data_IF_425904573959
#
_entry.id   IF_425904573959
#
_cell.length_a   1.000
_cell.length_b   1.000
_cell.length_c   1.000
_cell.angle_alpha   90.00
_cell.angle_beta   90.00
_cell.angle_gamma   90.00
#
_symmetry.space_group_name_H-M   'P 1'
#
loop_
_entity.id
_entity.type
_entity.pdbx_description
1 polymer ?
#
# COMPACT_ATOMS: atom_id res chain seq x y z
N UNK A 1 -17.01 6.29 16.03
CA UNK A 1 -18.39 6.15 15.07
C UNK A 1 -18.33 5.01 14.25
N UNK A 2 -19.12 3.79 14.12
CA UNK A 2 -18.55 3.00 13.38
C UNK A 2 -20.11 2.81 12.15
N UNK A 3 -19.68 3.14 11.24
CA UNK A 3 -21.01 3.02 9.90
C UNK A 3 -20.85 1.68 9.24
N UNK A 4 -21.92 0.76 9.58
CA UNK A 4 -22.35 -0.22 9.84
C UNK A 4 -22.35 -0.13 7.57
N UNK A 5 -21.55 -1.40 7.44
CA UNK A 5 -21.45 -1.39 5.70
C UNK A 5 -22.27 -2.13 4.33
N UNK A 6 -23.40 -2.44 5.48
CA UNK A 6 -24.54 -3.43 5.09
C UNK A 6 -24.72 -2.82 3.25
N UNK A 7 -24.77 -1.83 2.97
CA UNK A 7 -25.34 -1.36 1.71
C UNK A 7 -24.58 -1.59 0.65
N UNK A 8 -23.51 -2.46 0.52
CA UNK A 8 -23.12 -2.30 -0.74
C UNK A 8 -22.28 -3.81 -0.89
N UNK A 9 -22.83 -4.64 -1.87
CA UNK A 9 -22.88 -5.53 -2.60
C UNK A 9 -21.92 -6.43 -2.37
N UNK A 10 -20.72 -5.63 -2.94
CA UNK A 10 -18.69 -6.22 -2.99
C UNK A 10 -18.39 -4.77 -2.34
N UNK A 11 -16.99 -4.83 -2.09
CA UNK A 11 -15.87 -4.21 -1.69
C UNK A 11 -15.73 -2.91 -2.40
N UNK A 12 -15.82 -3.15 -4.10
CA UNK A 12 -15.71 -2.51 -5.11
C UNK A 12 -16.71 -1.69 -5.08
N UNK A 13 -18.19 -1.70 -4.98
CA UNK A 13 -19.42 -0.91 -4.71
C UNK A 13 -18.74 -0.26 -3.85
N UNK A 14 -18.96 -0.49 -2.25
CA UNK A 14 -18.24 0.61 -1.62
C UNK A 14 -16.87 1.69 -2.07
N UNK A 15 -16.36 1.08 -2.36
CA UNK A 15 -15.03 1.99 -3.12
C UNK A 15 -15.44 3.24 -3.67
N UNK A 16 -16.28 2.40 -5.04
CA UNK A 16 -16.68 3.62 -6.04
C UNK A 16 -17.66 4.75 -5.72
N UNK A 17 -18.30 4.41 -4.44
CA UNK A 17 -19.57 5.08 -3.70
C UNK A 17 -18.53 5.96 -2.33
N UNK A 18 -17.11 5.77 -2.02
CA UNK A 18 -16.43 6.75 -1.58
C UNK A 18 -15.96 7.02 -1.81
N UNK A 19 -14.99 7.21 -3.36
CA UNK A 19 -14.35 7.80 -4.49
C UNK A 19 -15.42 8.87 -4.79
N UNK A 20 -16.77 8.63 -5.39
CA UNK A 20 -17.36 9.68 -5.72
C UNK A 20 -17.95 10.54 -4.86
N UNK A 21 -17.86 10.43 -3.16
CA UNK A 21 -17.80 11.17 -2.00
C UNK A 21 -16.69 11.70 -2.02
N UNK A 22 -15.65 11.83 -2.36
CA UNK A 22 -14.39 12.48 -1.75
C UNK A 22 -13.79 11.85 -0.83
N UNK A 23 -14.10 10.56 -0.25
CA UNK A 23 -13.85 10.22 0.84
C UNK A 23 -12.76 10.13 1.62
N UNK A 24 -11.82 10.11 2.87
CA UNK A 24 -10.81 10.36 3.49
C UNK A 24 -11.08 9.37 4.18
N UNK A 25 -9.78 8.16 4.76
CA UNK A 25 -10.03 7.26 5.70
C UNK A 25 -9.87 5.99 5.07
N UNK A 26 -10.13 4.49 6.06
CA UNK A 26 -9.85 3.48 5.07
C UNK A 26 -11.28 2.68 5.35
N UNK A 27 -11.49 1.99 3.96
CA UNK A 27 -12.26 1.19 4.13
C UNK A 27 -11.73 -0.45 4.10
N UNK A 28 -12.60 -1.24 5.44
CA UNK A 28 -12.03 -2.66 5.72
C UNK A 28 -12.94 -3.50 5.11
N UNK A 29 -12.22 -4.47 4.02
CA UNK A 29 -13.10 -5.65 3.51
C UNK A 29 -12.35 -7.19 4.09
N UNK A 30 -13.08 -7.95 3.65
CA UNK A 30 -12.64 -9.50 4.21
C UNK A 30 -11.09 -10.08 4.37
N UNK A 31 -10.55 -9.32 2.90
CA UNK A 31 -9.17 -9.61 1.95
C UNK A 31 -8.71 -8.67 2.49
N UNK A 32 -8.29 -7.18 3.01
CA UNK A 32 -7.62 -6.30 3.63
C UNK A 32 -8.11 -4.79 3.80
N UNK A 33 -7.56 -4.14 3.78
CA UNK A 33 -7.82 -2.28 3.65
C UNK A 33 -7.25 -1.89 2.55
N UNK A 34 -8.46 -0.81 2.19
CA UNK A 34 -7.99 0.34 1.35
C UNK A 34 -8.12 1.43 2.06
N UNK A 35 -7.17 2.02 1.77
CA UNK A 35 -6.71 3.62 2.25
C UNK A 35 -7.27 4.84 1.34
N UNK A 36 -8.13 5.57 1.88
CA UNK A 36 -8.48 7.05 0.75
C UNK A 36 -8.18 8.15 1.37
N UNK A 37 -7.73 8.87 0.25
CA UNK A 37 -7.66 10.44 0.22
C UNK A 37 -8.50 11.00 -0.64
N UNK A 38 -9.47 12.10 -0.29
CA UNK A 38 -9.85 12.94 -0.99
C UNK A 38 -10.66 11.78 -2.21
N UNK A 39 -11.20 10.74 -2.41
CA UNK A 39 -11.79 9.62 -2.93
C UNK A 39 -10.99 8.91 -3.94
N UNK A 40 -9.68 9.16 -3.30
CA UNK A 40 -8.41 8.33 -4.51
C UNK A 40 -7.87 7.37 -3.48
N UNK A 41 -7.62 6.20 -3.86
CA UNK A 41 -6.79 5.53 -3.44
C UNK A 41 -5.30 5.80 -3.12
N UNK A 42 -4.86 5.81 -1.95
CA UNK A 42 -3.17 5.79 -1.58
C UNK A 42 -2.24 4.98 -1.33
N UNK A 43 -3.48 3.59 -0.63
CA UNK A 43 -2.83 2.51 0.00
C UNK A 43 -3.64 1.32 -0.24
N UNK A 44 -2.97 0.13 -0.44
CA UNK A 44 -4.04 -1.31 -0.23
C UNK A 44 -2.96 -2.12 0.86
N UNK A 45 -3.34 -2.49 1.55
CA UNK A 45 -2.73 -3.85 2.70
C UNK A 45 -3.95 -5.07 2.59
N UNK A 46 -3.01 -6.27 2.04
CA UNK A 46 -3.88 -7.55 1.71
C UNK A 46 -2.74 -9.11 2.73
N UNK A 47 -3.35 -9.51 3.61
CA UNK A 47 -1.98 -10.62 3.94
C UNK A 47 -2.17 -11.75 3.02
N UNK A 48 -2.85 -11.58 1.52
CA UNK A 48 -2.65 -12.13 0.75
C UNK A 48 -1.56 -11.96 -0.65
N UNK A 49 -1.00 -10.70 -0.32
CA UNK A 49 0.10 -10.53 -1.17
C UNK A 49 1.36 -9.91 -0.15
N UNK A 50 2.49 -9.70 -1.02
CA UNK A 50 3.61 -9.23 -0.46
C UNK A 50 3.23 -8.06 -0.03
N UNK A 51 3.94 -6.99 0.93
CA UNK A 51 4.33 -5.83 0.53
C UNK A 51 5.63 -5.29 -0.40
N UNK A 52 5.71 -4.39 -0.26
CA UNK A 52 6.94 -3.68 -0.62
C UNK A 52 8.10 -3.85 0.07
N UNK A 53 8.76 -4.17 1.37
CA UNK A 53 10.15 -4.73 1.73
C UNK A 53 9.66 -6.08 1.23
N UNK A 54 9.06 -6.96 1.09
CA UNK A 54 9.14 -8.18 1.04
C UNK A 54 9.32 -8.57 -0.46
N UNK A 55 8.82 -7.90 -1.26
CA UNK A 55 8.92 -7.51 -2.48
C UNK A 55 10.62 -7.26 -2.80
N UNK A 56 10.98 -5.94 -2.58
CA UNK A 56 12.78 -5.71 -2.23
C UNK A 56 13.45 -6.15 -1.44
N UNK A 57 13.45 -7.72 -0.62
CA UNK A 57 14.62 -7.81 -0.12
C UNK A 57 14.23 -9.26 -0.23
N UNK A 58 13.36 -10.02 -1.10
CA UNK A 58 13.32 -11.27 -1.61
C UNK A 58 14.09 -11.38 -3.02
N UNK A 59 13.53 -10.23 -3.74
CA UNK A 59 14.03 -9.80 -5.13
C UNK A 59 15.78 -9.64 -5.24
N UNK A 60 16.67 -8.95 -3.77
CA UNK A 60 17.62 -8.99 -3.67
C UNK A 60 18.08 -7.58 -4.26
N UNK A 61 16.97 -7.03 -4.11
CA UNK A 61 17.19 -5.36 -4.40
C UNK A 61 17.54 -4.19 -3.51
N UNK A 62 17.25 -5.17 -2.40
CA UNK A 62 17.66 -3.76 -0.84
C UNK A 62 18.18 -5.14 0.06
N UNK A 63 19.20 -5.16 0.78
CA UNK A 63 19.23 -5.99 1.76
C UNK A 63 18.30 -6.16 3.20
N UNK A 64 18.26 -7.26 3.93
CA UNK A 64 17.01 -7.22 4.70
C UNK A 64 17.30 -6.09 5.71
N UNK A 65 18.85 -6.21 6.37
CA UNK A 65 19.25 -5.11 7.33
C UNK A 65 19.12 -3.62 6.78
N UNK A 66 19.21 -3.20 5.69
CA UNK A 66 19.48 -2.53 4.74
C UNK A 66 17.68 -1.82 4.78
N UNK A 67 16.38 -2.51 4.69
CA UNK A 67 15.44 -2.63 4.30
C UNK A 67 15.08 -1.80 5.68
N UNK A 68 15.01 -2.84 7.16
CA UNK A 68 14.92 -2.26 8.47
C UNK A 68 15.39 -1.36 8.59
N UNK A 69 16.73 -0.93 8.42
CA UNK A 69 17.54 0.85 8.83
C UNK A 69 16.79 1.33 8.26
N UNK A 70 16.41 1.78 7.20
CA UNK A 70 15.35 2.29 6.31
C UNK A 70 14.51 2.94 7.27
N UNK A 71 13.66 1.54 7.44
CA UNK A 71 12.06 1.61 7.92
C UNK A 71 12.39 2.41 9.55
N UNK A 72 13.54 2.13 10.19
CA UNK A 72 13.51 2.79 11.72
C UNK A 72 14.01 4.35 11.38
N UNK A 73 14.97 4.60 10.74
CA UNK A 73 15.25 6.21 10.43
C UNK A 73 14.07 6.38 9.48
N UNK A 74 13.11 5.80 8.88
CA UNK A 74 12.01 6.94 7.71
C UNK A 74 10.79 6.73 7.69
N UNK A 75 10.42 5.84 8.27
CA UNK A 75 8.70 4.82 8.48
C UNK A 75 8.05 6.06 8.88
N UNK A 76 8.19 6.76 10.15
CA UNK A 76 7.42 7.68 10.61
C UNK A 76 6.77 8.98 9.66
N UNK A 77 8.19 8.91 8.40
CA UNK A 77 8.05 10.28 7.16
C UNK A 77 7.13 9.76 6.22
N UNK A 78 6.98 8.12 5.77
CA UNK A 78 6.06 7.96 4.57
C UNK A 78 7.33 8.30 3.61
N UNK A 79 9.20 8.10 3.76
CA UNK A 79 9.85 7.80 2.88
C UNK A 79 10.89 7.09 3.31
N UNK A 80 10.32 6.02 3.41
CA UNK A 80 11.52 4.73 3.59
C UNK A 80 12.14 4.80 1.71
N UNK A 81 11.04 4.46 0.70
CA UNK A 81 11.97 4.20 -0.34
C UNK A 81 12.50 5.52 -0.95
N UNK A 82 11.82 6.41 -0.87
CA UNK A 82 12.77 7.67 -1.09
C UNK A 82 14.35 7.94 -0.75
N UNK A 83 14.23 7.10 0.55
CA UNK A 83 15.96 7.19 1.13
C UNK A 83 16.53 6.23 0.59
N UNK A 84 15.76 5.07 0.33
CA UNK A 84 16.91 4.02 -0.62
C UNK A 84 16.93 4.79 -1.88
N UNK A 85 16.63 5.15 -2.90
CA UNK A 85 16.84 6.15 -3.75
C UNK A 85 18.05 6.75 -3.73
N UNK A 86 18.05 7.91 -2.63
CA UNK A 86 18.72 9.38 -2.29
C UNK A 86 19.63 8.97 -1.32
N UNK A 87 19.91 7.28 -1.01
CA UNK A 87 21.72 7.00 -0.18
C UNK A 87 21.94 6.10 -1.98
N UNK A 88 21.16 5.77 -2.81
CA UNK A 88 21.85 5.18 -4.34
C UNK A 88 21.89 3.56 -3.60
N UNK A 89 20.85 2.92 -2.76
CA UNK A 89 20.79 1.66 -2.29
C UNK A 89 19.74 0.97 -3.21
N UNK A 90 18.77 1.94 -4.04
CA UNK A 90 17.89 1.01 -4.73
C UNK A 90 17.56 2.15 -6.03
N UNK A 91 17.62 1.54 -7.48
CA UNK A 91 17.03 2.26 -8.45
C UNK A 91 16.05 2.82 -8.04
N UNK A 92 15.14 4.47 -8.60
CA UNK A 92 14.11 4.63 -8.71
C UNK A 92 13.02 3.99 -9.64
N UNK A 93 13.74 3.35 -10.43
CA UNK A 93 12.46 2.39 -11.51
C UNK A 93 12.38 0.90 -10.76
N UNK A 94 13.39 0.81 -9.80
CA UNK A 94 12.86 -0.68 -9.02
C UNK A 94 12.14 -0.77 -8.00
N UNK A 95 12.00 0.86 -7.04
CA UNK A 95 11.17 1.31 -6.39
C UNK A 95 9.63 1.61 -7.14
N UNK A 96 9.57 1.68 -7.94
CA UNK A 96 8.38 2.20 -8.81
C UNK A 96 7.27 1.13 -8.75
N UNK A 97 8.66 -0.20 -9.88
CA UNK A 97 7.96 -1.11 -10.23
C UNK A 97 7.34 -2.24 -9.21
N UNK A 98 7.96 -2.02 -7.62
CA UNK A 98 8.12 -3.30 -6.60
C UNK A 98 6.49 -2.55 -6.26
N UNK A 99 6.85 -0.92 -6.17
CA UNK A 99 5.86 -0.13 -5.34
C UNK A 99 3.98 -0.35 -6.11
N UNK A 100 4.16 -0.43 -7.12
CA UNK A 100 3.00 -0.82 -8.24
C UNK A 100 3.12 -2.40 -7.82
N UNK A 101 3.77 -2.87 -7.96
CA UNK A 101 3.01 -4.58 -7.78
C UNK A 101 2.81 -4.92 -6.47
N UNK A 102 3.01 -4.72 -5.19
CA UNK A 102 2.87 -4.51 -4.21
C UNK A 102 1.34 -3.65 -3.89
N UNK A 103 0.46 -2.74 -4.70
CA UNK A 103 -0.20 -2.24 -4.46
C UNK A 103 -1.57 -2.72 -5.53
N UNK A 104 -0.90 -3.05 -6.71
CA UNK A 104 -2.03 -3.96 -7.20
C UNK A 104 -2.42 -5.36 -6.95
N UNK A 105 -1.12 -6.25 -6.42
CA UNK A 105 -1.28 -7.49 -5.77
C UNK A 105 -2.42 -7.28 -4.58
N UNK A 106 -2.51 -6.87 -3.71
CA UNK A 106 -3.32 -6.04 -2.39
C UNK A 106 -4.65 -6.04 -2.91
N UNK A 107 -4.91 -4.87 -4.13
CA UNK A 107 -6.21 -4.53 -4.30
C UNK A 107 -6.47 -5.87 -5.52
N UNK A 108 -6.01 -6.27 -6.26
CA UNK A 108 -6.89 -7.91 -6.42
C UNK A 108 -7.19 -8.21 -5.25
N UNK A 109 -6.22 -8.93 -4.86
CA UNK A 109 -7.23 -9.38 -3.83
C UNK A 109 -8.48 -9.26 -2.29
N UNK A 110 -8.15 -8.00 -2.66
CA UNK A 110 -9.32 -6.62 -1.91
C UNK A 110 -10.99 -6.46 -2.40
N UNK A 111 -10.35 -6.56 -3.76
CA UNK A 111 -11.82 -6.13 -4.81
C UNK A 111 -12.22 -7.24 -5.29
#
# INVERSE_FOLDING_TARGET
MTTTWTAYETTADALAALAAEGATGALSGERGIVYLKAGRVVHVESAFAPDLGALLTRSGAVPPDGWWEAVDRGGTQHRVGHRLVDSGRLAAGALEVCHLGALFDAAYFVL
#
